data_IF_767278140308
#
_entry.id   IF_767278140308
#
_cell.length_a   1.000
_cell.length_b   1.000
_cell.length_c   1.000
_cell.angle_alpha   90.00
_cell.angle_beta   90.00
_cell.angle_gamma   90.00
#
_symmetry.space_group_name_H-M   'P 1'
#
loop_
_entity.id
_entity.type
_entity.pdbx_description
1 polymer ?
#
# COMPACT_ATOMS: atom_id res chain seq x y z
N UNK A 1 -15.89 8.73 9.24
CA UNK A 1 -15.91 9.68 8.05
C UNK A 1 -14.56 9.67 7.14
N UNK A 2 -15.26 9.44 5.84
CA UNK A 2 -14.09 9.28 5.16
C UNK A 2 -12.83 10.30 5.52
N UNK A 3 -12.01 9.86 4.99
CA UNK A 3 -11.18 10.95 4.35
C UNK A 3 -10.85 11.36 2.97
N UNK A 4 -11.31 12.06 2.78
CA UNK A 4 -11.34 12.68 0.87
C UNK A 4 -10.42 12.78 0.26
N UNK A 5 -9.06 13.32 1.28
CA UNK A 5 -7.82 13.30 0.70
C UNK A 5 -7.54 11.85 0.08
N UNK A 6 -7.57 11.03 1.07
CA UNK A 6 -7.28 9.72 1.20
C UNK A 6 -7.96 8.82 -0.34
N UNK A 7 -9.26 9.16 -0.18
CA UNK A 7 -9.94 8.76 -1.20
C UNK A 7 -9.80 8.73 -2.16
N UNK A 8 -9.08 10.49 -3.20
CA UNK A 8 -8.35 10.97 -4.08
C UNK A 8 -7.53 10.13 -4.64
N UNK A 9 -6.14 10.05 -3.63
CA UNK A 9 -5.24 9.64 -3.47
C UNK A 9 -5.70 7.95 -4.57
N UNK A 10 -6.18 6.91 -3.30
CA UNK A 10 -6.76 5.96 -3.85
C UNK A 10 -7.23 5.48 -4.78
N UNK A 11 -8.05 6.27 -5.56
CA UNK A 11 -8.37 6.54 -6.64
C UNK A 11 -7.66 6.87 -7.73
N UNK A 12 -6.20 7.41 -7.72
CA UNK A 12 -5.14 8.08 -8.55
C UNK A 12 -4.42 7.12 -9.58
N UNK A 13 -4.34 6.97 -10.48
CA UNK A 13 -3.24 6.39 -11.50
C UNK A 13 -2.17 5.83 -10.84
N UNK A 14 -1.97 6.94 -10.36
CA UNK A 14 -0.27 6.86 -9.41
C UNK A 14 -0.53 5.43 -8.20
N UNK A 15 -1.55 5.68 -7.41
CA UNK A 15 -1.84 4.80 -6.69
C UNK A 15 -1.62 3.40 -7.61
N UNK A 16 -3.00 3.20 -8.05
CA UNK A 16 -3.29 1.98 -8.85
C UNK A 16 -1.92 1.40 -9.22
N UNK A 17 -1.21 2.17 -10.05
CA UNK A 17 0.16 1.39 -10.97
C UNK A 17 1.17 1.03 -9.47
N UNK A 18 1.12 1.80 -8.41
CA UNK A 18 1.99 1.59 -7.09
C UNK A 18 1.25 0.25 -6.71
N UNK A 19 0.27 0.09 -6.44
CA UNK A 19 -0.47 -1.38 -5.77
C UNK A 19 0.01 -2.07 -6.71
N UNK A 20 -0.18 -2.18 -8.05
CA UNK A 20 -0.15 -3.34 -8.94
C UNK A 20 1.48 -3.92 -8.89
N UNK A 21 2.29 -2.58 -8.97
CA UNK A 21 3.92 -2.87 -9.35
C UNK A 21 4.25 -3.68 -7.49
N UNK A 22 3.54 -3.47 -6.38
CA UNK A 22 3.66 -3.86 -5.05
C UNK A 22 3.18 -5.19 -5.34
N UNK A 23 2.20 -5.22 -5.29
CA UNK A 23 1.80 -6.92 -5.39
C UNK A 23 2.69 -7.77 -6.40
N UNK A 24 3.00 -7.11 -7.71
CA UNK A 24 4.02 -7.90 -7.85
C UNK A 24 5.46 -8.80 -7.21
N UNK A 25 5.62 -7.16 -6.52
CA UNK A 25 7.31 -7.40 -6.04
C UNK A 25 6.90 -8.14 -4.80
N UNK A 26 5.86 -8.43 -4.21
CA UNK A 26 5.85 -9.90 -3.31
C UNK A 26 5.11 -10.74 -3.91
N UNK A 27 4.81 -11.01 -4.75
CA UNK A 27 4.24 -12.31 -5.83
C UNK A 27 3.22 -12.27 -5.16
N UNK A 28 2.01 -11.38 -5.00
CA UNK A 28 0.87 -11.86 -4.48
C UNK A 28 0.55 -12.43 -3.01
N UNK A 29 1.45 -12.42 -2.23
CA UNK A 29 1.46 -13.27 -1.27
C UNK A 29 1.59 -11.89 0.49
N UNK A 30 0.70 -12.15 1.14
CA UNK A 30 0.82 -11.71 2.20
C UNK A 30 1.67 -11.60 3.01
N UNK A 31 2.68 -10.81 3.30
CA UNK A 31 3.86 -10.59 4.06
C UNK A 31 4.02 -11.01 5.51
N UNK A 32 3.12 -10.47 5.85
CA UNK A 32 2.97 -10.72 7.34
C UNK A 32 2.32 -12.17 7.96
N UNK A 33 1.71 -13.20 7.01
CA UNK A 33 1.69 -14.60 6.82
C UNK A 33 2.41 -15.05 6.49
N UNK A 34 3.55 -15.04 5.68
CA UNK A 34 4.43 -15.24 5.24
C UNK A 34 5.65 -15.39 5.74
N UNK A 35 5.58 -14.36 6.93
CA UNK A 35 6.65 -14.22 7.84
C UNK A 35 6.52 -15.38 8.76
N UNK A 36 5.69 -15.76 8.92
CA UNK A 36 5.00 -16.54 10.04
C UNK A 36 4.61 -18.08 8.93
N UNK A 37 5.45 -18.45 8.25
CA UNK A 37 5.71 -19.71 7.37
C UNK A 37 4.27 -19.80 6.49
N UNK A 38 3.19 -19.05 6.22
CA UNK A 38 2.07 -19.45 5.97
C UNK A 38 2.18 -18.85 4.23
N UNK A 39 1.49 -19.41 3.56
CA UNK A 39 1.13 -18.93 2.35
C UNK A 39 -0.18 -18.79 2.00
N UNK A 40 -0.21 -17.32 2.02
CA UNK A 40 -1.52 -17.10 1.98
C UNK A 40 -1.83 -15.61 1.05
N UNK A 41 -2.41 -15.47 0.02
CA UNK A 41 -2.70 -14.57 -0.93
C UNK A 41 -2.94 -12.93 -0.20
N UNK A 42 -2.41 -12.05 -1.07
CA UNK A 42 -2.37 -11.04 -0.74
C UNK A 42 -3.82 -9.99 -1.20
N UNK A 43 -4.66 -9.45 -0.35
CA UNK A 43 -5.98 -9.02 -0.42
C UNK A 43 -5.85 -7.50 -1.16
N UNK A 44 -5.20 -6.95 0.33
CA UNK A 44 -4.52 -5.51 -0.02
C UNK A 44 -2.76 -5.14 0.35
N UNK A 45 -3.14 -4.02 -0.10
CA UNK A 45 -1.56 -3.17 0.01
C UNK A 45 -2.39 -2.16 1.02
N UNK A 46 -1.12 -1.86 2.24
CA UNK A 46 -1.84 -0.83 2.99
C UNK A 46 -0.48 -0.37 3.41
N UNK A 47 -0.61 0.95 4.15
CA UNK A 47 0.80 1.77 4.43
C UNK A 47 0.67 1.60 5.75
N UNK A 48 2.25 1.88 5.87
CA UNK A 48 2.41 0.80 7.46
C UNK A 48 2.50 2.32 8.37
N UNK A 49 2.87 3.27 7.91
CA UNK A 49 2.57 4.89 8.07
C UNK A 49 1.69 5.38 7.82
N UNK A 50 0.56 5.37 8.87
CA UNK A 50 -0.60 5.80 8.06
C UNK A 50 -0.62 7.44 7.08
N UNK A 51 -1.73 7.72 6.05
CA UNK A 51 -1.24 8.47 5.31
C UNK A 51 -2.30 9.65 6.37
N UNK A 52 -1.86 11.28 5.88
CA UNK A 52 -2.48 12.25 6.52
C UNK A 52 -2.57 13.31 5.27
N UNK A 53 -3.15 14.39 5.84
CA UNK A 53 -2.79 15.58 4.51
C UNK A 53 -1.68 16.00 4.25
N UNK A 54 -0.46 15.67 5.52
CA UNK A 54 0.38 16.52 5.49
C UNK A 54 1.55 15.19 4.94
N UNK A 55 1.05 14.04 4.61
CA UNK A 55 2.42 12.97 4.00
C UNK A 55 1.73 12.61 3.05
N UNK A 56 0.58 13.10 2.84
CA UNK A 56 -0.03 12.29 1.50
C UNK A 56 1.09 12.84 0.43
N UNK A 57 1.46 14.03 0.34
CA UNK A 57 2.33 14.28 -1.00
C UNK A 57 3.46 14.04 -1.07
N UNK A 58 4.05 12.94 0.03
CA UNK A 58 5.02 12.57 0.17
C UNK A 58 5.45 11.36 -0.59
N UNK A 59 6.19 11.33 -1.59
CA UNK A 59 6.45 10.35 -2.12
C UNK A 59 7.05 9.20 -1.80
N UNK A 60 7.37 9.55 -0.61
CA UNK A 60 8.38 8.00 0.08
C UNK A 60 7.35 7.43 1.21
N UNK A 61 6.28 8.30 1.53
CA UNK A 61 5.35 7.48 2.37
C UNK A 61 3.87 7.05 1.77
N UNK A 62 3.88 7.96 0.38
CA UNK A 62 2.20 7.53 -0.19
C UNK A 62 2.52 6.72 -1.08
N UNK A 63 3.83 6.62 -1.59
CA UNK A 63 3.73 5.30 -2.92
C UNK A 63 5.02 4.47 -2.68
N UNK A 64 6.26 4.76 -1.87
CA UNK A 64 7.34 3.98 -1.28
C UNK A 64 6.71 2.65 -0.71
N UNK A 65 7.95 1.74 -1.56
CA UNK A 65 7.58 0.25 -1.30
C UNK A 65 8.19 0.14 0.18
N UNK A 66 8.98 1.02 0.61
CA UNK A 66 9.58 0.79 1.86
C UNK A 66 8.23 1.01 3.39
N UNK A 67 6.94 1.66 2.75
CA UNK A 67 5.89 2.39 3.52
C UNK A 67 5.03 1.39 3.06
N UNK A 68 4.98 0.37 2.67
CA UNK A 68 3.67 -0.50 2.38
C UNK A 68 4.47 -2.06 2.65
N UNK A 69 2.71 -2.45 2.90
CA UNK A 69 2.95 -4.10 3.40
C UNK A 69 1.61 -4.48 2.33
N UNK A 70 1.66 -5.85 2.12
CA UNK A 70 0.82 -6.72 1.74
C UNK A 70 0.16 -7.68 2.73
#
# INVERSE_FOLDING_TARGET
MARDFARQFYNSRTWQTTRSAYMEHCRGLCERCLQKGLIVPAEIVHHKEELTPSNITDVDIAVGFGNLEA
#
